data_IF_039959147865
#
_entry.id   IF_039959147865
#
_cell.length_a   1.000
_cell.length_b   1.000
_cell.length_c   1.000
_cell.angle_alpha   90.00
_cell.angle_beta   90.00
_cell.angle_gamma   90.00
#
_symmetry.space_group_name_H-M   'P 1'
#
loop_
_entity.id
_entity.type
_entity.pdbx_description
1 polymer ?
#
# COMPACT_ATOMS: atom_id res chain seq x y z
N UNK A 1 -20.23 9.54 -5.95
CA UNK A 1 -20.00 9.96 -7.30
C UNK A 1 -18.36 9.80 -7.25
N UNK A 2 -17.66 9.41 -8.46
CA UNK A 2 -16.52 9.19 -8.82
C UNK A 2 -16.38 10.31 -9.21
N UNK A 3 -14.70 10.69 -9.05
CA UNK A 3 -14.63 11.63 -9.60
C UNK A 3 -13.48 12.12 -11.03
N UNK A 4 -12.22 10.81 -10.67
CA UNK A 4 -11.39 10.78 -10.66
C UNK A 4 -11.18 8.81 -10.80
N UNK A 5 -10.40 8.42 -12.00
CA UNK A 5 -9.81 7.03 -12.00
C UNK A 5 -8.39 6.76 -12.42
N UNK A 6 -7.53 6.34 -11.67
CA UNK A 6 -5.82 5.83 -12.17
C UNK A 6 -5.99 4.26 -12.36
N UNK A 7 -4.82 4.14 -12.81
CA UNK A 7 -4.11 3.10 -13.23
C UNK A 7 -2.82 2.81 -12.27
N UNK A 8 -3.09 1.73 -11.86
CA UNK A 8 -1.53 1.74 -10.79
C UNK A 8 -0.96 0.12 -10.85
N UNK A 9 0.27 -0.60 -11.20
CA UNK A 9 0.83 -1.27 -11.53
C UNK A 9 1.26 -1.37 -13.07
N UNK A 10 2.13 -2.42 -13.69
CA UNK A 10 2.30 -2.70 -14.68
C UNK A 10 1.20 -2.95 -15.63
N UNK A 11 0.99 -2.83 -16.96
CA UNK A 11 0.31 -2.86 -17.84
C UNK A 11 0.19 -4.38 -17.98
N UNK A 12 1.08 -5.23 -18.12
CA UNK A 12 1.16 -6.45 -18.72
C UNK A 12 0.56 -7.49 -17.17
N UNK A 13 1.10 -7.11 -16.46
CA UNK A 13 1.42 -7.87 -15.00
C UNK A 13 -0.05 -7.69 -13.78
N UNK A 14 -0.62 -7.36 -13.28
CA UNK A 14 -1.63 -6.81 -12.47
C UNK A 14 -0.99 -7.68 -11.06
N UNK A 15 -0.44 -8.55 -11.18
CA UNK A 15 0.24 -9.18 -9.36
C UNK A 15 2.01 -9.44 -9.70
N UNK A 16 2.19 -7.93 -10.85
CA UNK A 16 3.61 -7.87 -10.83
C UNK A 16 3.74 -7.01 -9.85
N UNK A 17 5.31 -7.27 -9.04
CA UNK A 17 5.33 -6.40 -7.76
C UNK A 17 5.94 -5.16 -8.13
N UNK A 18 5.58 -4.13 -8.15
CA UNK A 18 5.61 -2.68 -8.24
C UNK A 18 5.43 -1.99 -6.82
N UNK A 19 6.29 -0.32 -6.94
CA UNK A 19 5.41 0.33 -6.05
C UNK A 19 5.26 1.99 -7.07
N UNK A 20 4.30 2.27 -6.92
CA UNK A 20 3.97 3.79 -7.41
C UNK A 20 4.00 4.99 -6.46
N UNK A 21 4.44 5.90 -6.97
CA UNK A 21 5.04 7.19 -5.73
C UNK A 21 4.49 8.30 -6.34
N UNK A 22 3.53 9.20 -5.77
CA UNK A 22 2.80 9.84 -6.61
C UNK A 22 3.32 11.27 -5.62
N UNK A 23 3.04 12.65 -6.55
CA UNK A 23 3.54 13.85 -5.94
C UNK A 23 2.73 14.84 -5.07
N UNK A 24 1.68 14.07 -4.96
CA UNK A 24 0.43 14.44 -3.75
C UNK A 24 -0.30 13.69 -2.87
N UNK A 25 -0.79 14.00 -1.97
CA UNK A 25 -1.65 13.18 -1.36
C UNK A 25 -2.63 12.74 -2.06
N UNK A 26 -3.41 11.39 -1.58
CA UNK A 26 -4.57 10.89 -1.97
C UNK A 26 -4.32 10.52 -3.71
N UNK A 27 -3.17 10.03 -4.22
CA UNK A 27 -2.54 9.50 -5.38
C UNK A 27 -2.71 10.53 -6.54
N UNK A 28 -2.58 11.55 -6.43
CA UNK A 28 -2.44 12.53 -7.37
C UNK A 28 -1.32 13.25 -7.94
N UNK A 29 -1.62 14.21 -8.95
CA UNK A 29 -0.37 14.65 -9.82
C UNK A 29 0.67 13.61 -10.62
N UNK A 30 1.72 13.94 -10.29
CA UNK A 30 2.57 13.63 -10.74
C UNK A 30 2.92 11.88 -10.20
N UNK A 31 2.91 10.79 -11.31
CA UNK A 31 3.09 9.49 -10.51
C UNK A 31 4.35 9.21 -10.97
N UNK A 32 5.39 8.38 -10.05
CA UNK A 32 6.84 7.37 -10.78
C UNK A 32 6.16 6.29 -10.42
N UNK A 33 6.26 5.53 -11.35
CA UNK A 33 6.64 4.17 -11.49
C UNK A 33 7.66 3.16 -10.84
N UNK A 34 8.25 2.30 -10.17
CA UNK A 34 9.44 1.56 -10.08
C UNK A 34 8.75 0.04 -9.89
N UNK A 35 9.41 -0.42 -10.52
CA UNK A 35 9.46 -2.24 -10.88
C UNK A 35 10.58 -2.68 -10.25
N UNK A 36 11.54 -2.21 -10.22
CA UNK A 36 13.13 -2.50 -9.47
C UNK A 36 13.53 -1.62 -8.72
N UNK A 37 14.78 -2.13 -7.45
CA UNK A 37 15.44 -1.16 -6.85
C UNK A 37 16.17 -0.15 -7.70
N UNK A 38 15.45 1.38 -6.82
CA UNK A 38 16.07 2.33 -7.11
C UNK A 38 16.96 2.26 -6.15
N UNK A 39 18.21 2.87 -6.40
CA UNK A 39 19.12 3.64 -5.11
C UNK A 39 18.91 5.18 -5.01
N UNK A 40 18.26 5.63 -5.84
CA UNK A 40 18.41 7.17 -5.87
C UNK A 40 16.69 7.46 -7.03
N UNK A 41 15.79 7.73 -6.36
CA UNK A 41 14.53 8.73 -7.03
C UNK A 41 15.14 9.57 -7.34
N UNK A 42 14.61 10.40 -9.07
CA UNK A 42 14.47 11.43 -9.84
C UNK A 42 13.76 12.46 -9.06
N UNK A 43 13.62 13.62 -8.90
CA UNK A 43 13.11 14.64 -8.06
C UNK A 43 12.06 14.18 -7.00
N UNK A 44 13.18 13.66 -6.31
CA UNK A 44 11.99 13.21 -4.48
C UNK A 44 12.16 13.91 -3.59
N UNK A 45 12.81 15.25 -4.21
CA UNK A 45 11.82 16.50 -3.20
C UNK A 45 10.10 16.58 -3.57
N UNK A 46 10.30 16.45 -4.64
CA UNK A 46 8.59 16.72 -5.58
C UNK A 46 7.87 15.21 -4.99
N UNK A 47 8.05 13.93 -5.17
CA UNK A 47 7.81 12.86 -4.83
C UNK A 47 7.33 12.04 -3.46
N UNK A 48 6.67 11.08 -3.73
CA UNK A 48 6.23 10.29 -2.21
C UNK A 48 5.44 10.73 -1.34
N UNK A 49 4.32 12.12 -1.90
CA UNK A 49 3.47 11.94 -0.62
C UNK A 49 2.09 11.26 -0.63
N UNK A 50 1.97 10.50 -1.46
CA UNK A 50 1.46 8.99 -1.31
C UNK A 50 1.99 7.88 -2.22
N UNK A 51 1.56 6.68 -1.47
CA UNK A 51 2.47 5.35 -2.93
C UNK A 51 0.96 4.47 -2.74
N UNK A 52 1.05 4.06 -3.93
CA UNK A 52 1.07 2.58 -3.86
C UNK A 52 1.47 1.37 -4.25
N UNK A 53 1.57 0.27 -3.61
CA UNK A 53 2.09 -0.87 -3.85
C UNK A 53 1.31 -2.22 -4.26
N UNK A 54 1.85 -2.69 -5.68
CA UNK A 54 0.90 -3.98 -6.10
C UNK A 54 2.00 -5.01 -6.13
N UNK A 55 1.67 -6.14 -6.68
CA UNK A 55 1.76 -7.37 -6.37
C UNK A 55 1.76 -8.45 -4.89
N UNK A 56 2.64 -8.93 -4.43
CA UNK A 56 2.53 -10.38 -3.50
C UNK A 56 4.09 -9.63 -2.95
N UNK A 57 4.63 -8.99 -3.16
CA UNK A 57 6.70 -8.53 -2.39
C UNK A 57 6.13 -7.31 -1.54
N UNK A 58 6.41 -6.88 -0.41
CA UNK A 58 6.47 -5.97 -0.15
C UNK A 58 7.65 -4.80 -0.24
N UNK A 59 7.35 -3.73 0.05
CA UNK A 59 8.77 -2.38 -0.62
C UNK A 59 9.09 -1.85 0.61
N UNK A 60 11.12 -1.97 0.37
CA UNK A 60 11.32 -0.63 1.63
C UNK A 60 11.37 0.69 0.75
N UNK A 61 10.68 1.64 1.71
CA UNK A 61 11.19 3.34 1.73
C UNK A 61 12.19 3.30 2.36
N UNK A 62 13.00 4.68 2.11
CA UNK A 62 14.18 5.24 2.93
C UNK A 62 14.34 6.41 2.53
N UNK A 63 14.54 7.16 3.74
CA UNK A 63 14.60 8.68 3.79
C UNK A 63 15.43 9.14 2.75
N UNK A 64 16.80 8.34 2.75
CA UNK A 64 18.00 8.79 1.95
C UNK A 64 18.08 8.04 0.79
N UNK A 65 18.96 8.50 -0.20
CA UNK A 65 19.95 7.50 -0.96
C UNK A 65 20.55 6.70 -0.74
N UNK A 66 20.80 5.24 -1.58
CA UNK A 66 21.51 4.45 -1.53
C UNK A 66 20.82 3.37 -0.25
N UNK A 67 19.56 3.56 0.03
CA UNK A 67 18.89 2.52 1.22
C UNK A 67 19.30 2.87 2.62
N UNK A 68 19.61 4.17 2.90
CA UNK A 68 20.13 4.94 3.91
C UNK A 68 18.87 5.50 4.62
N UNK A 69 18.99 6.11 6.08
CA UNK A 69 18.66 6.51 7.18
C UNK A 69 17.12 5.95 7.59
N UNK A 70 16.12 6.28 7.72
CA UNK A 70 14.88 5.67 8.13
C UNK A 70 14.21 5.09 7.37
N UNK A 71 13.75 3.60 7.39
CA UNK A 71 13.15 2.80 6.61
C UNK A 71 11.92 2.21 7.37
N UNK A 72 10.93 1.96 6.20
CA UNK A 72 9.80 1.09 6.62
C UNK A 72 9.63 0.24 5.40
N UNK A 73 8.72 -0.59 5.78
CA UNK A 73 8.07 -1.38 4.52
C UNK A 73 6.78 -1.75 4.50
N UNK A 74 6.31 -0.90 3.04
CA UNK A 74 4.91 -0.65 2.80
C UNK A 74 4.48 -2.48 1.83
N UNK A 75 3.28 -2.74 2.60
CA UNK A 75 2.88 -4.27 2.47
C UNK A 75 2.38 -4.18 1.24
N UNK A 76 1.63 -4.74 0.32
CA UNK A 76 0.74 -4.90 -0.63
C UNK A 76 -0.62 -5.43 0.39
N UNK A 77 -1.78 -5.77 0.00
CA UNK A 77 -3.02 -5.89 0.46
C UNK A 77 -3.18 -7.51 0.56
N UNK A 78 -3.49 -8.61 1.23
CA UNK A 78 -3.58 -9.61 1.48
C UNK A 78 -3.80 -10.53 0.00
N UNK A 79 -5.12 -10.42 -0.30
CA UNK A 79 -6.09 -10.50 -1.24
C UNK A 79 -5.51 -10.12 -2.73
N UNK A 80 -4.37 -9.91 -2.83
CA UNK A 80 -4.18 -9.54 -4.41
C UNK A 80 -4.41 -8.12 -5.09
N UNK A 81 -5.32 -7.59 -3.75
CA UNK A 81 -5.24 -5.76 -4.04
C UNK A 81 -4.45 -5.11 -3.78
N UNK A 82 -3.89 -3.76 -4.84
CA UNK A 82 -2.97 -3.26 -4.04
C UNK A 82 -2.93 -2.58 -2.41
N UNK A 83 -1.55 -2.46 -1.95
CA UNK A 83 -1.45 -1.49 -0.99
C UNK A 83 -2.09 -0.09 -1.21
N UNK A 84 -2.43 0.48 -0.38
CA UNK A 84 -2.36 1.65 -0.88
C UNK A 84 -1.97 2.89 0.56
N UNK A 85 -1.41 4.02 0.11
CA UNK A 85 -0.87 4.73 1.57
C UNK A 85 -1.31 6.14 1.20
N UNK A 86 -2.43 6.99 1.54
CA UNK A 86 -3.07 7.88 0.76
C UNK A 86 -2.17 9.12 1.29
N UNK A 87 -1.55 8.95 1.98
CA UNK A 87 -1.22 10.29 2.62
C UNK A 87 0.26 10.19 3.40
N UNK A 88 1.08 11.32 3.86
CA UNK A 88 2.33 11.45 4.16
C UNK A 88 2.47 10.81 5.46
N UNK A 89 1.83 10.61 6.26
CA UNK A 89 1.23 10.74 7.45
C UNK A 89 1.26 8.94 7.70
N UNK A 90 0.57 8.05 6.58
CA UNK A 90 0.41 6.88 6.25
C UNK A 90 2.29 6.01 6.56
N UNK A 91 2.56 6.55 5.70
CA UNK A 91 4.21 6.48 5.34
C UNK A 91 4.94 6.42 6.30
N UNK A 92 4.84 7.87 7.58
CA UNK A 92 5.76 8.09 8.37
C UNK A 92 7.27 8.40 8.13
N UNK A 93 7.55 8.94 6.88
CA UNK A 93 8.71 10.13 6.55
C UNK A 93 8.29 11.16 5.71
N UNK A 94 8.83 12.04 5.80
CA UNK A 94 9.02 13.52 5.59
C UNK A 94 9.08 13.74 3.66
N UNK A 95 10.44 12.81 3.31
CA UNK A 95 11.39 12.50 2.17
C UNK A 95 11.62 11.28 2.29
N UNK A 96 11.48 10.63 0.76
CA UNK A 96 11.73 9.45 0.26
C UNK A 96 12.28 9.46 -1.02
N UNK A 97 13.73 8.70 -0.49
CA UNK A 97 14.86 8.98 -1.43
C UNK A 97 15.42 7.90 -2.45
N UNK A 98 14.75 6.59 -1.59
CA UNK A 98 15.53 5.28 -2.22
C UNK A 98 14.19 4.58 -2.24
N UNK A 99 14.07 3.70 -3.11
CA UNK A 99 13.02 2.71 -2.66
C UNK A 99 14.07 1.29 -3.44
N UNK A 100 13.19 -0.36 -2.16
CA UNK A 100 14.14 -1.55 -2.23
C UNK A 100 13.10 -2.43 -2.49
N UNK A 101 12.44 -3.38 -3.16
CA UNK A 101 12.03 -4.59 -3.14
C UNK A 101 12.53 -5.42 -2.50
N UNK A 102 11.67 -5.61 -0.91
CA UNK A 102 11.60 -6.99 -0.20
C UNK A 102 11.05 -5.96 1.46
N UNK A 103 11.57 -6.46 2.48
CA UNK A 103 11.39 -5.64 3.49
C UNK A 103 12.31 -5.87 4.51
N UNK A 104 13.68 -4.78 4.51
CA UNK A 104 14.61 -4.82 5.27
C UNK A 104 14.36 -3.47 6.54
N UNK A 105 13.09 -3.25 7.11
CA UNK A 105 13.08 -2.48 7.76
C UNK A 105 12.17 -3.68 9.28
N UNK A 106 12.03 -3.20 10.00
CA UNK A 106 11.25 -3.62 11.41
C UNK A 106 10.19 -2.97 11.49
N UNK A 107 10.39 -2.03 10.78
CA UNK A 107 8.65 -0.99 10.94
C UNK A 107 7.73 -1.04 9.45
N UNK A 108 6.96 -2.14 9.90
CA UNK A 108 6.01 -2.54 8.70
C UNK A 108 4.45 -1.80 8.65
N UNK A 109 4.08 -1.20 7.64
CA UNK A 109 3.16 -0.32 7.30
C UNK A 109 2.20 -1.23 6.53
N UNK A 110 1.05 -1.61 7.24
CA UNK A 110 -0.25 -2.15 6.45
C UNK A 110 -0.91 -1.02 5.88
N UNK A 111 -1.72 -1.33 4.46
CA UNK A 111 -2.61 -0.42 3.60
C UNK A 111 -3.66 -0.03 4.27
N UNK A 112 -4.28 1.15 4.16
CA UNK A 112 -5.70 1.19 4.18
C UNK A 112 -6.26 0.36 3.87
N UNK A 113 -7.35 -0.14 4.96
CA UNK A 113 -7.78 -0.94 4.61
C UNK A 113 -9.35 -0.68 4.25
N UNK A 114 -9.60 -0.33 3.08
CA UNK A 114 -10.82 -0.03 2.27
C UNK A 114 -11.80 -0.77 2.48
N UNK A 115 -12.86 -0.26 3.78
CA UNK A 115 -13.85 -0.82 4.06
C UNK A 115 -14.70 -1.73 3.05
N UNK A 116 -14.62 -2.99 3.30
CA UNK A 116 -15.45 -3.64 2.56
C UNK A 116 -16.75 -3.54 3.46
N UNK A 117 -17.57 -3.20 3.16
CA UNK A 117 -18.94 -2.62 3.32
C UNK A 117 -19.47 -3.91 4.08
N UNK A 118 -19.35 -3.98 5.31
CA UNK A 118 -19.86 -4.91 5.53
C UNK A 118 -21.32 -5.70 5.41
N UNK A 119 -21.60 -6.43 4.06
CA UNK A 119 -22.58 -7.43 3.57
C UNK A 119 -22.22 -8.86 4.54
N UNK A 120 -22.11 -8.13 5.86
CA UNK A 120 -22.15 -9.48 6.63
C UNK A 120 -23.86 -9.84 6.53
N UNK A 121 -24.21 -10.72 5.46
CA UNK A 121 -25.15 -11.82 5.66
C UNK A 121 -25.46 -12.34 6.77
N UNK A 122 -26.55 -11.48 7.52
CA UNK A 122 -27.48 -11.88 8.90
C UNK A 122 -28.37 -12.79 8.42
N UNK A 123 -27.59 -14.02 8.26
CA UNK A 123 -28.44 -14.87 8.60
C UNK A 123 -28.64 -15.15 10.36
N UNK A 124 -29.59 -14.65 10.73
CA UNK A 124 -30.43 -14.58 11.92
C UNK A 124 -30.84 -15.88 11.89
N UNK A 125 -30.13 -17.17 12.81
CA UNK A 125 -30.84 -18.31 13.19
C UNK A 125 -30.99 -18.26 14.71
N UNK A 126 -31.78 -17.79 15.14
CA UNK A 126 -32.33 -17.52 16.67
C UNK A 126 -33.27 -18.77 16.60
N UNK A 127 -32.83 -19.45 17.70
CA UNK A 127 -33.72 -20.46 18.75
C UNK A 127 -34.21 -21.83 18.40
N UNK A 128 -33.38 -23.13 19.04
CA UNK A 128 -34.10 -23.16 20.20
C UNK A 128 -33.52 -23.88 21.33
N UNK A 129 -33.46 -23.41 22.56
CA UNK A 129 -32.64 -24.00 23.50
C UNK A 129 -34.12 -25.16 23.42
N UNK A 130 -33.82 -27.10 24.09
CA UNK A 130 -34.15 -27.59 24.83
C UNK A 130 -33.36 -28.25 25.73
N UNK A 131 -33.02 -27.61 26.73
CA UNK A 131 -32.33 -29.34 27.74
C UNK A 131 -33.53 -30.33 28.23
N UNK A 132 -33.48 -31.47 27.75
CA UNK A 132 -34.68 -32.65 28.05
C UNK A 132 -32.89 -33.49 29.02
N UNK A 133 -33.43 -33.73 29.92
CA UNK A 133 -32.67 -34.70 30.61
C UNK A 133 -32.84 -36.29 30.40
N UNK A 134 -31.80 -37.44 30.53
CA UNK A 134 -31.68 -38.32 31.14
C UNK A 134 -30.62 -38.57 31.67
#
# INVERSE_FOLDING_TARGET
>A
MVSSLRFIGPENDFLADSITLYSQEYFKAWEYFVATDMQRLPDWEYFANSAAVTGASPWTIYEFDFFQGKSLCLFPAPDGNPGLFPTKQTMGLSVIMSVRKGCYSNVRLSPIQLRKNQITSSRNVTKRSLDVQQ
#
